data_IF_555243490975
#
_entry.id   IF_555243490975
#
_cell.length_a   1.000
_cell.length_b   1.000
_cell.length_c   1.000
_cell.angle_alpha   90.00
_cell.angle_beta   90.00
_cell.angle_gamma   90.00
#
_symmetry.space_group_name_H-M   'P 1'
#
loop_
_entity.id
_entity.type
_entity.pdbx_description
1 polymer ?
#
# COMPACT_ATOMS: atom_id res chain seq x y z
N UNK A 1 15.75 3.87 23.39
CA UNK A 1 16.79 5.22 23.09
C UNK A 1 15.90 6.16 23.38
N UNK A 2 16.47 7.45 24.29
CA UNK A 2 16.28 8.55 24.43
C UNK A 2 15.75 9.33 23.05
N UNK A 3 14.60 9.89 23.24
CA UNK A 3 14.60 11.06 22.55
C UNK A 3 14.92 12.66 22.62
N UNK A 4 15.26 13.06 22.30
CA UNK A 4 15.51 14.98 22.24
C UNK A 4 14.45 15.58 22.27
N UNK A 5 14.08 15.32 21.38
CA UNK A 5 12.94 16.04 20.64
C UNK A 5 11.84 15.96 21.45
N UNK A 6 11.23 14.99 22.20
CA UNK A 6 9.80 14.00 22.57
C UNK A 6 9.95 14.47 23.91
N UNK A 7 11.78 14.73 24.79
CA UNK A 7 12.04 14.65 26.20
C UNK A 7 11.18 13.65 27.20
N UNK A 8 11.31 11.98 26.04
CA UNK A 8 11.10 10.74 26.88
C UNK A 8 12.35 9.67 26.42
N UNK A 9 12.37 8.80 27.13
CA UNK A 9 12.92 7.04 26.87
C UNK A 9 11.56 6.64 25.95
N UNK A 10 12.63 6.34 24.65
CA UNK A 10 11.83 5.42 23.58
C UNK A 10 11.57 3.85 24.03
N UNK A 11 10.62 3.29 24.43
CA UNK A 11 10.22 1.93 24.59
C UNK A 11 11.10 0.94 23.39
N UNK A 12 11.16 -0.38 23.28
CA UNK A 12 11.86 -1.30 21.89
C UNK A 12 11.17 -0.74 20.81
N UNK A 13 12.02 -0.56 19.90
CA UNK A 13 11.39 -0.78 18.43
C UNK A 13 10.40 0.50 18.20
N UNK A 14 10.00 1.44 19.00
CA UNK A 14 10.16 2.97 19.10
C UNK A 14 10.63 3.83 18.58
N UNK A 15 10.74 4.64 17.48
CA UNK A 15 11.00 5.86 16.84
C UNK A 15 10.44 6.81 16.50
N UNK A 16 11.12 7.91 16.78
CA UNK A 16 10.80 9.51 16.31
C UNK A 16 10.66 10.11 15.08
N UNK A 17 9.58 9.95 14.65
CA UNK A 17 9.00 10.29 12.92
C UNK A 17 9.34 12.24 12.98
N UNK A 18 10.05 12.41 12.61
CA UNK A 18 10.50 14.07 11.86
C UNK A 18 8.64 14.74 11.26
N UNK A 19 8.16 13.80 10.77
CA UNK A 19 7.14 14.37 10.14
C UNK A 19 5.98 14.27 10.73
N UNK A 20 5.42 13.50 11.56
CA UNK A 20 4.47 13.52 12.63
C UNK A 20 5.18 14.28 13.94
N UNK A 21 6.11 14.68 14.29
CA UNK A 21 6.66 15.29 15.14
C UNK A 21 6.07 14.65 16.56
N UNK A 22 6.12 13.12 16.32
CA UNK A 22 6.57 12.13 17.52
C UNK A 22 6.93 10.97 17.48
N UNK A 23 7.17 10.31 19.06
CA UNK A 23 7.32 9.16 18.68
C UNK A 23 6.49 7.83 18.66
N UNK A 24 6.99 7.30 17.27
CA UNK A 24 5.77 6.31 17.06
C UNK A 24 5.89 4.49 17.63
N UNK A 25 5.28 3.88 18.43
CA UNK A 25 5.22 2.52 19.07
C UNK A 25 5.79 1.69 18.01
N UNK A 26 6.48 0.83 17.75
CA UNK A 26 7.15 -0.37 16.98
C UNK A 26 6.87 0.55 15.42
N UNK A 27 7.71 1.67 15.56
CA UNK A 27 7.93 2.32 14.25
C UNK A 27 8.17 1.63 12.59
N UNK A 28 7.22 1.38 11.80
CA UNK A 28 7.06 0.84 10.33
C UNK A 28 7.96 2.14 9.89
N UNK A 29 7.06 2.89 9.11
CA UNK A 29 7.46 3.70 8.11
C UNK A 29 6.54 5.04 8.27
N UNK A 30 6.48 6.48 7.91
CA UNK A 30 5.79 7.28 7.54
C UNK A 30 5.69 6.98 6.03
N UNK A 31 4.21 6.98 6.05
CA UNK A 31 3.68 6.49 4.66
C UNK A 31 3.23 7.98 4.13
N UNK A 32 4.20 9.16 3.13
CA UNK A 32 3.47 9.67 2.66
C UNK A 32 2.26 9.96 2.00
N UNK A 33 1.54 8.39 1.00
CA UNK A 33 0.81 8.50 0.83
C UNK A 33 -0.42 8.58 1.37
N UNK A 34 -0.82 7.59 2.50
CA UNK A 34 -1.38 7.77 3.44
C UNK A 34 -1.60 9.19 4.70
N UNK A 35 -0.41 10.01 4.07
CA UNK A 35 0.29 10.57 5.42
C UNK A 35 -0.12 10.42 7.24
N UNK A 36 0.24 9.66 7.11
CA UNK A 36 0.10 9.18 8.92
C UNK A 36 1.56 7.64 8.90
N UNK A 37 1.79 7.81 10.00
CA UNK A 37 2.74 6.52 10.69
C UNK A 37 2.07 5.31 10.74
N UNK A 38 2.56 4.45 10.17
CA UNK A 38 2.43 3.27 9.84
C UNK A 38 3.28 2.67 11.14
N UNK A 39 2.75 1.65 12.19
CA UNK A 39 3.33 1.41 13.41
C UNK A 39 2.59 0.68 14.34
N UNK A 40 2.61 -0.06 15.20
CA UNK A 40 2.18 -1.19 16.28
C UNK A 40 0.31 -0.99 16.46
N UNK A 41 -0.24 0.29 16.21
CA UNK A 41 -1.52 0.22 16.51
C UNK A 41 -2.05 0.56 15.31
N UNK A 42 -1.41 0.42 14.12
CA UNK A 42 -2.34 0.43 12.60
C UNK A 42 -1.50 -0.63 11.46
N UNK A 43 -0.41 -1.44 11.52
CA UNK A 43 -0.07 -2.01 10.66
C UNK A 43 -1.18 -2.97 10.54
N UNK A 44 -1.83 -3.87 11.24
CA UNK A 44 -2.96 -4.42 10.60
C UNK A 44 -4.04 -4.09 9.78
N UNK A 45 -4.20 -2.45 10.13
CA UNK A 45 -5.26 -1.89 8.68
C UNK A 45 -4.64 -1.43 7.48
N UNK A 46 -3.03 -1.10 7.85
CA UNK A 46 -2.26 -1.06 6.55
C UNK A 46 -2.28 -2.43 5.74
N UNK A 47 -1.59 -3.77 6.85
CA UNK A 47 -1.93 -4.49 5.36
C UNK A 47 -3.50 -5.00 4.83
N UNK A 48 -4.35 -4.71 5.46
CA UNK A 48 -5.58 -4.79 5.04
C UNK A 48 -5.85 -4.18 3.86
N UNK A 49 -5.29 -2.69 3.99
CA UNK A 49 -5.37 -1.72 2.69
C UNK A 49 -4.77 -2.32 1.38
N UNK A 50 -3.78 -2.86 1.77
CA UNK A 50 -2.69 -3.61 0.61
C UNK A 50 -3.21 -4.59 0.33
N UNK A 51 -3.48 -5.21 0.99
CA UNK A 51 -4.86 -6.57 0.38
C UNK A 51 -6.11 -6.19 -0.46
N UNK A 52 -6.77 -5.27 0.26
CA UNK A 52 -7.56 -5.08 -0.26
C UNK A 52 -7.86 -4.39 -1.41
N UNK A 53 -6.48 -3.63 -1.74
CA UNK A 53 -5.89 -2.19 -2.84
C UNK A 53 -5.78 -3.33 -3.64
N UNK A 54 -5.03 -4.36 -4.02
CA UNK A 54 -4.59 -5.81 -5.11
C UNK A 54 -6.24 -6.46 -5.11
N UNK A 55 -6.23 -7.08 -4.21
CA UNK A 55 -8.32 -7.38 -4.99
C UNK A 55 -8.40 -6.07 -5.89
N UNK A 56 -9.37 -5.22 -5.31
CA UNK A 56 -9.92 -4.09 -5.94
C UNK A 56 -9.30 -3.69 -7.43
N UNK A 57 -7.57 -3.75 -7.73
CA UNK A 57 -7.12 -3.79 -9.08
C UNK A 57 -7.28 -5.31 -9.69
N UNK A 58 -7.48 -5.84 -8.98
CA UNK A 58 -7.64 -7.55 -10.28
C UNK A 58 -9.02 -7.09 -10.58
N UNK A 59 -10.37 -6.62 -9.36
CA UNK A 59 -11.56 -7.15 -10.79
C UNK A 59 -11.60 -5.59 -11.05
N UNK A 60 -11.12 -4.63 -11.44
CA UNK A 60 -11.28 -3.29 -12.34
C UNK A 60 -10.64 -3.63 -13.69
N UNK A 61 -9.21 -4.63 -13.55
CA UNK A 61 -8.68 -5.29 -14.44
C UNK A 61 -9.53 -6.45 -15.36
N UNK A 62 -10.48 -6.84 -14.37
CA UNK A 62 -11.26 -8.29 -14.88
C UNK A 62 -12.83 -7.32 -15.58
N UNK A 63 -12.99 -6.50 -14.60
CA UNK A 63 -14.13 -6.00 -15.47
C UNK A 63 -13.92 -5.28 -16.77
N UNK A 64 -12.62 -4.81 -16.70
CA UNK A 64 -12.43 -3.70 -17.80
C UNK A 64 -11.96 -4.55 -19.24
N UNK A 65 -11.63 -5.57 -18.80
CA UNK A 65 -11.31 -6.92 -19.77
C UNK A 65 -12.46 -7.28 -20.36
N UNK A 66 -13.14 -7.66 -19.11
CA UNK A 66 -15.23 -7.77 -20.05
C UNK A 66 -15.79 -6.78 -20.74
N UNK A 67 -15.37 -5.51 -20.64
CA UNK A 67 -16.30 -4.89 -21.27
C UNK A 67 -15.53 -4.78 -22.65
N UNK A 68 -14.39 -4.68 -22.63
CA UNK A 68 -13.39 -4.57 -24.01
C UNK A 68 -13.96 -5.64 -24.69
N UNK A 69 -14.04 -7.00 -24.15
CA UNK A 69 -14.50 -8.20 -25.17
C UNK A 69 -16.12 -8.03 -25.53
N UNK A 70 -16.94 -7.70 -24.54
CA UNK A 70 -18.29 -7.79 -24.92
C UNK A 70 -18.61 -6.36 -26.23
N UNK A 71 -17.97 -5.78 -25.85
CA UNK A 71 -17.86 -4.74 -26.96
C UNK A 71 -17.35 -4.90 -28.22
N UNK A 72 -16.35 -5.53 -28.07
CA UNK A 72 -15.93 -6.11 -29.63
C UNK A 72 -16.87 -7.25 -30.51
N UNK A 73 -16.95 -7.86 -29.66
CA UNK A 73 -18.38 -8.87 -29.94
C UNK A 73 -19.86 -8.08 -30.71
N UNK A 74 -20.01 -6.74 -30.32
CA UNK A 74 -21.21 -6.14 -30.50
C UNK A 74 -21.00 -5.21 -32.06
N UNK A 75 -19.76 -5.29 -32.41
CA UNK A 75 -19.97 -5.11 -33.83
C UNK A 75 -19.91 -3.18 -33.83
N UNK A 76 -20.25 -2.74 -32.44
CA UNK A 76 -20.54 -1.17 -32.33
C UNK A 76 -18.91 -0.57 -31.93
N UNK A 77 -18.19 -0.88 -32.63
CA UNK A 77 -16.66 0.10 -32.86
C UNK A 77 -16.67 1.57 -32.43
N UNK A 78 -17.31 1.89 -31.17
CA UNK A 78 -16.80 2.91 -30.61
C UNK A 78 -15.53 2.64 -29.65
N UNK A 79 -14.91 3.60 -29.59
CA UNK A 79 -13.82 3.46 -29.15
C UNK A 79 -13.97 3.94 -27.86
N UNK A 80 -13.49 3.34 -26.91
CA UNK A 80 -13.97 2.86 -25.49
C UNK A 80 -12.38 3.31 -24.87
N UNK A 81 -11.66 4.58 -25.30
CA UNK A 81 -10.50 5.14 -24.50
C UNK A 81 -10.79 4.84 -22.68
N UNK A 82 -11.87 4.96 -22.16
CA UNK A 82 -11.96 4.82 -20.84
C UNK A 82 -11.72 3.67 -20.25
N UNK A 83 -12.15 2.62 -20.92
CA UNK A 83 -11.95 1.45 -20.45
C UNK A 83 -10.58 0.79 -21.03
N UNK A 84 -10.05 1.19 -21.51
CA UNK A 84 -8.83 0.78 -22.38
C UNK A 84 -7.45 1.43 -21.54
N UNK A 85 -7.82 2.86 -20.78
CA UNK A 85 -7.19 3.78 -20.11
C UNK A 85 -6.89 2.99 -19.03
N UNK A 86 -8.18 2.61 -17.93
CA UNK A 86 -8.58 2.15 -16.78
C UNK A 86 -7.89 0.58 -16.54
N UNK A 87 -7.72 -0.03 -17.83
CA UNK A 87 -7.32 -1.19 -18.44
C UNK A 87 -5.51 -0.84 -17.97
N UNK A 88 -5.49 -0.34 -18.50
CA UNK A 88 -3.85 0.11 -18.80
C UNK A 88 -2.88 0.66 -17.39
N UNK A 89 -3.83 1.32 -17.08
CA UNK A 89 -3.38 2.48 -15.37
C UNK A 89 -3.30 1.14 -14.34
N UNK A 90 -4.87 0.26 -14.25
CA UNK A 90 -4.55 -0.73 -13.73
C UNK A 90 -3.90 -1.45 -13.00
N UNK A 91 -3.39 -2.05 -14.40
CA UNK A 91 -2.15 -2.90 -14.66
C UNK A 91 -1.25 -2.56 -14.70
N UNK A 92 -0.16 -0.65 -14.48
CA UNK A 92 0.61 -0.66 -13.77
C UNK A 92 1.12 -0.34 -12.60
N UNK A 93 -0.66 -0.32 -12.13
CA UNK A 93 -0.53 0.35 -10.68
C UNK A 93 -0.12 -1.06 -9.84
N UNK A 94 -0.83 -2.47 -10.38
CA UNK A 94 -1.22 -3.59 -9.56
C UNK A 94 0.18 -3.88 -8.86
N UNK A 95 1.38 -3.39 -10.33
CA UNK A 95 2.71 -4.78 -10.30
C UNK A 95 3.13 -3.84 -8.58
N UNK A 96 3.52 -2.70 -8.53
CA UNK A 96 3.97 -2.11 -7.57
C UNK A 96 3.46 -2.21 -5.81
N UNK A 97 1.89 -2.34 -6.26
CA UNK A 97 1.43 -2.60 -4.82
C UNK A 97 0.77 -4.05 -4.70
N UNK A 98 1.18 -4.48 -5.91
CA UNK A 98 1.85 -6.12 -5.07
C UNK A 98 2.93 -6.56 -4.75
N UNK A 99 4.02 -6.03 -5.49
CA UNK A 99 5.43 -6.29 -4.62
C UNK A 99 5.90 -5.62 -3.34
N UNK A 100 4.88 -4.51 -3.12
CA UNK A 100 4.86 -3.95 -1.35
C UNK A 100 4.07 -4.68 -0.20
N UNK A 101 3.25 -5.62 -0.94
CA UNK A 101 2.30 -6.36 0.06
C UNK A 101 3.40 -7.68 0.09
N UNK A 102 4.31 -8.16 -1.21
CA UNK A 102 4.57 -9.38 -1.12
C UNK A 102 5.57 -9.07 0.21
N UNK A 103 6.66 -7.51 0.00
CA UNK A 103 7.49 -6.98 1.01
C UNK A 103 6.93 -6.93 2.40
N UNK A 104 6.07 -6.62 2.35
CA UNK A 104 5.62 -6.57 4.21
C UNK A 104 4.71 -8.21 4.52
N UNK A 105 4.67 -8.93 3.52
CA UNK A 105 4.19 -10.18 4.20
C UNK A 105 5.47 -10.73 4.55
N UNK A 106 6.24 -10.84 3.60
CA UNK A 106 7.96 -11.26 4.16
C UNK A 106 8.70 -10.52 5.44
N UNK A 107 8.20 -9.07 5.69
CA UNK A 107 8.58 -8.89 7.04
C UNK A 107 7.75 -9.47 8.56
N UNK A 108 6.50 -9.36 7.97
CA UNK A 108 5.67 -9.97 8.94
C UNK A 108 6.09 -11.59 9.00
N UNK A 109 6.13 -11.96 8.50
CA UNK A 109 7.11 -13.64 8.25
C UNK A 109 8.05 -13.85 9.28
N UNK A 110 8.73 -12.56 9.37
CA UNK A 110 10.46 -12.54 10.11
C UNK A 110 10.12 -11.93 11.23
N UNK A 111 8.84 -11.08 11.56
CA UNK A 111 8.84 -10.74 12.72
C UNK A 111 9.21 -8.99 13.00
N UNK A 112 9.79 -8.59 11.62
CA UNK A 112 10.82 -7.04 11.69
C UNK A 112 9.61 -5.98 11.06
N UNK A 113 9.78 -4.89 11.67
CA UNK A 113 9.66 -3.89 10.86
C UNK A 113 10.40 -3.51 9.64
N UNK A 114 9.96 -2.16 8.86
CA UNK A 114 10.98 -1.90 7.68
C UNK A 114 12.45 -1.12 8.08
N UNK A 115 12.15 -0.46 9.39
CA UNK A 115 13.12 0.08 9.97
C UNK A 115 14.01 -0.92 10.82
N UNK A 116 14.00 -1.86 10.79
CA UNK A 116 14.70 -2.93 11.76
C UNK A 116 15.24 -3.65 10.25
N UNK A 117 14.79 -3.56 9.43
CA UNK A 117 15.31 -4.41 8.22
C UNK A 117 16.46 -3.84 7.25
N UNK A 118 16.02 -2.64 7.54
CA UNK A 118 17.00 -1.10 6.71
C UNK A 118 18.09 -1.29 7.55
#
# INVERSE_FOLDING_TARGET
KWCSTCCTYRPPRSSHCRMCDCCIDGLDHHCTYLNNCIGSRNYLYYLTFLITSVLSLVMIIGTSIWRVLNFHQSNQIGNHPISVSVLVISSIVLFPITTLLSYHVYLTFKGLTTVEHI
#
